data_IF_566740011575
#
_entry.id   IF_566740011575
#
_cell.length_a   1.000
_cell.length_b   1.000
_cell.length_c   1.000
_cell.angle_alpha   90.00
_cell.angle_beta   90.00
_cell.angle_gamma   90.00
#
_symmetry.space_group_name_H-M   'P 1'
#
loop_
_entity.id
_entity.type
_entity.pdbx_description
1 polymer ?
#
# COMPACT_ATOMS: atom_id res chain seq x y z
N UNK A 1 -23.03 25.01 15.25
CA UNK A 1 -22.79 24.18 16.14
C UNK A 1 -21.94 23.19 15.41
N UNK A 2 -20.57 22.91 15.59
CA UNK A 2 -20.27 22.12 14.55
C UNK A 2 -19.46 20.58 15.76
N UNK A 3 -20.57 19.44 15.62
CA UNK A 3 -20.06 18.36 16.24
C UNK A 3 -19.72 17.18 15.42
N UNK A 4 -18.19 17.51 14.99
CA UNK A 4 -17.66 15.95 14.69
C UNK A 4 -16.36 16.52 14.72
N UNK A 5 -16.15 16.94 16.34
CA UNK A 5 -14.56 16.30 16.67
C UNK A 5 -14.65 14.87 17.12
N UNK A 6 -14.24 14.17 16.06
CA UNK A 6 -13.97 12.76 15.70
C UNK A 6 -12.82 12.56 16.43
N UNK A 7 -12.64 12.10 17.89
CA UNK A 7 -12.39 11.61 18.72
C UNK A 7 -11.23 10.98 18.11
N UNK A 8 -9.47 11.22 18.36
CA UNK A 8 -8.53 10.56 17.62
C UNK A 8 -8.14 9.54 18.94
N UNK A 9 -8.63 8.29 18.63
CA UNK A 9 -8.48 7.41 19.38
C UNK A 9 -7.13 7.25 19.37
N UNK A 10 -5.97 7.50 20.15
CA UNK A 10 -4.81 7.21 20.21
C UNK A 10 -4.51 5.98 19.66
N UNK A 11 -4.56 5.05 18.91
CA UNK A 11 -4.18 3.97 18.14
C UNK A 11 -2.35 3.73 18.46
N UNK A 12 -2.10 2.88 19.55
CA UNK A 12 -0.90 2.71 20.16
C UNK A 12 -0.36 1.57 18.85
N UNK A 13 0.72 2.87 18.14
CA UNK A 13 1.58 2.45 17.37
C UNK A 13 1.85 0.69 17.14
N UNK A 14 1.97 -0.01 18.57
CA UNK A 14 2.03 -1.46 18.30
C UNK A 14 0.83 -2.52 18.19
N UNK A 15 0.09 -1.51 18.12
CA UNK A 15 -1.07 -2.43 17.63
C UNK A 15 -0.97 -3.09 16.33
N UNK A 16 -0.22 -2.68 15.23
CA UNK A 16 -0.12 -3.69 14.08
C UNK A 16 1.39 -4.23 14.14
N UNK A 17 1.18 -5.57 13.79
CA UNK A 17 2.05 -6.07 13.02
C UNK A 17 3.11 -6.41 12.06
N UNK A 18 3.77 -4.72 12.16
CA UNK A 18 4.65 -4.32 11.50
C UNK A 18 6.49 -4.11 11.96
N UNK A 19 6.94 -4.45 11.36
CA UNK A 19 8.69 -4.27 11.17
C UNK A 19 9.05 -3.64 10.92
N UNK A 20 9.28 -2.23 11.10
CA UNK A 20 9.96 -1.59 10.79
C UNK A 20 11.27 -1.72 10.24
N UNK A 21 12.35 -2.21 10.89
CA UNK A 21 13.48 -2.77 10.64
C UNK A 21 13.33 -3.93 9.38
N UNK A 22 12.47 -4.67 9.42
CA UNK A 22 12.30 -5.51 7.87
C UNK A 22 11.53 -4.86 7.06
N UNK A 23 10.95 -3.61 6.72
CA UNK A 23 10.36 -2.70 5.90
C UNK A 23 11.70 -2.30 5.24
N UNK A 24 12.39 -1.51 6.38
CA UNK A 24 13.79 -1.10 5.57
C UNK A 24 14.42 -1.97 5.04
N UNK A 25 14.50 -3.22 5.26
CA UNK A 25 15.53 -3.94 4.55
C UNK A 25 15.04 -4.24 2.97
N UNK A 26 13.15 -4.31 3.16
CA UNK A 26 12.36 -4.46 1.85
C UNK A 26 12.50 -3.89 0.55
N UNK A 27 12.52 -2.38 1.29
CA UNK A 27 12.40 -1.50 0.56
C UNK A 27 13.85 -1.00 0.13
N UNK A 28 14.99 -1.30 0.81
CA UNK A 28 16.48 -1.02 0.34
C UNK A 28 16.52 -2.18 -0.84
N UNK A 29 15.99 -3.65 -0.79
CA UNK A 29 16.13 -4.26 -1.75
C UNK A 29 15.28 -4.44 -2.72
N UNK A 30 14.32 -3.60 -3.05
CA UNK A 30 13.27 -3.25 -3.76
C UNK A 30 14.33 -2.55 -4.49
N UNK A 31 14.65 -1.09 -3.74
CA UNK A 31 15.90 -0.37 -4.11
C UNK A 31 16.94 -0.47 -5.01
N UNK A 32 17.49 -1.42 -4.70
CA UNK A 32 18.88 -2.48 -4.79
C UNK A 32 18.34 -3.19 -6.75
N UNK A 33 16.99 -3.80 -6.26
CA UNK A 33 16.39 -4.76 -7.49
C UNK A 33 16.13 -3.61 -9.16
N UNK A 34 15.92 -3.12 -8.50
CA UNK A 34 14.59 -1.61 -9.66
C UNK A 34 15.92 -1.47 -10.57
N UNK A 35 17.04 -1.49 -11.15
CA UNK A 35 18.03 -0.59 -12.01
C UNK A 35 17.71 -2.23 -12.92
N UNK A 36 17.41 -2.86 -12.54
CA UNK A 36 18.10 -4.62 -13.35
C UNK A 36 16.65 -4.88 -13.85
N UNK A 37 15.57 -4.01 -13.51
CA UNK A 37 14.28 -4.11 -13.89
C UNK A 37 14.20 -2.99 -14.93
N UNK A 38 15.24 -2.30 -15.66
CA UNK A 38 15.23 -0.90 -16.20
C UNK A 38 14.05 -0.41 -15.66
N UNK A 39 14.18 0.29 -14.39
CA UNK A 39 12.78 1.52 -13.87
C UNK A 39 13.34 2.50 -13.52
N UNK A 40 12.91 3.62 -13.80
CA UNK A 40 12.95 5.18 -14.03
C UNK A 40 12.04 5.24 -12.91
N UNK A 41 12.82 5.77 -11.26
CA UNK A 41 11.77 6.72 -10.50
C UNK A 41 11.75 8.03 -10.64
N UNK A 42 10.64 8.76 -11.07
CA UNK A 42 10.85 10.55 -10.53
C UNK A 42 9.79 11.18 -9.74
N UNK A 43 10.36 11.74 -8.93
CA UNK A 43 9.09 11.96 -7.36
C UNK A 43 9.23 13.92 -7.82
N UNK A 44 8.21 14.10 -7.59
CA UNK A 44 7.45 15.32 -7.45
C UNK A 44 8.29 16.00 -5.97
N UNK A 45 8.53 17.51 -5.73
CA UNK A 45 9.11 17.55 -4.79
C UNK A 45 7.58 17.57 -3.62
N UNK A 46 6.13 17.96 -3.93
CA UNK A 46 5.40 17.61 -3.34
C UNK A 46 5.37 15.96 -2.66
N UNK A 47 5.56 15.01 -3.38
CA UNK A 47 5.76 13.97 -3.29
C UNK A 47 6.35 13.62 -2.25
N UNK A 48 8.11 14.04 -2.82
CA UNK A 48 8.74 13.99 -1.52
C UNK A 48 8.85 14.85 0.09
N UNK A 49 7.89 15.61 0.14
CA UNK A 49 7.57 16.76 1.30
C UNK A 49 6.61 15.62 2.04
N UNK A 50 5.14 15.21 1.48
CA UNK A 50 4.10 14.27 1.75
C UNK A 50 4.68 13.28 1.84
N UNK A 51 5.90 12.82 1.79
CA UNK A 51 6.21 11.24 2.15
C UNK A 51 7.21 11.44 3.62
N UNK A 52 7.56 12.60 3.64
CA UNK A 52 8.06 13.26 5.26
C UNK A 52 6.92 13.42 6.40
N UNK A 53 6.05 13.76 6.29
CA UNK A 53 5.56 14.63 6.91
C UNK A 53 3.87 13.19 7.27
N UNK A 54 4.04 12.45 6.87
CA UNK A 54 3.10 11.42 7.44
C UNK A 54 2.61 10.15 6.52
N UNK A 55 1.91 9.65 7.05
CA UNK A 55 1.20 8.28 6.15
C UNK A 55 0.29 8.75 5.04
N UNK A 56 0.40 7.97 3.78
CA UNK A 56 -0.06 8.50 2.79
C UNK A 56 -1.20 6.91 2.14
N UNK A 57 -2.23 7.29 1.91
CA UNK A 57 -2.75 6.13 0.98
C UNK A 57 -2.33 6.58 -0.61
N UNK A 58 -1.43 5.40 -0.56
CA UNK A 58 -0.47 5.60 -2.33
C UNK A 58 -1.62 4.74 -3.59
N UNK A 59 -2.54 5.56 -4.44
CA UNK A 59 -3.20 5.11 -5.54
C UNK A 59 -2.07 5.14 -6.47
N UNK A 60 -1.75 3.48 -7.38
CA UNK A 60 -1.39 3.36 -8.67
C UNK A 60 -2.24 2.52 -9.46
N UNK A 61 -1.85 2.69 -10.48
CA UNK A 61 -2.39 1.68 -11.56
C UNK A 61 -1.45 0.46 -11.32
N UNK A 62 -1.92 -0.55 -12.08
CA UNK A 62 -1.47 -1.40 -12.19
C UNK A 62 -0.81 -2.70 -13.58
N UNK A 63 -0.11 -2.44 -13.89
CA UNK A 63 0.96 -2.51 -15.02
C UNK A 63 1.51 -3.81 -15.00
N UNK A 64 1.76 -4.54 -14.30
CA UNK A 64 3.04 -5.57 -13.81
C UNK A 64 2.86 -6.26 -12.49
N UNK A 65 3.18 -7.60 -12.02
CA UNK A 65 3.57 -8.29 -11.03
C UNK A 65 4.82 -7.62 -10.13
N UNK A 66 5.21 -6.89 -11.05
CA UNK A 66 6.45 -6.40 -10.17
C UNK A 66 6.50 -4.68 -9.71
N UNK A 67 5.28 -4.05 -10.05
CA UNK A 67 5.03 -2.74 -9.28
C UNK A 67 5.36 -2.56 -7.91
N UNK A 68 5.01 -3.30 -7.52
CA UNK A 68 5.58 -3.24 -6.08
C UNK A 68 6.80 -3.26 -5.53
N UNK A 69 7.67 -3.45 -6.55
CA UNK A 69 9.38 -3.25 -6.41
C UNK A 69 9.11 -1.64 -6.83
N UNK A 70 8.79 -1.54 -7.69
CA UNK A 70 9.01 0.04 -7.97
C UNK A 70 8.50 1.20 -7.05
N UNK A 71 7.37 0.60 -6.49
CA UNK A 71 6.66 1.80 -5.38
C UNK A 71 7.49 1.80 -4.55
N UNK A 72 7.92 0.46 -3.73
CA UNK A 72 8.82 0.40 -2.75
C UNK A 72 9.92 0.88 -3.14
N UNK A 73 10.78 0.93 -3.96
CA UNK A 73 11.93 1.61 -4.46
C UNK A 73 11.46 3.57 -4.28
N UNK A 74 10.03 3.96 -4.46
CA UNK A 74 10.05 5.27 -4.65
C UNK A 74 9.49 5.50 -2.98
N UNK A 75 9.11 4.59 -2.30
CA UNK A 75 8.87 4.62 -0.87
C UNK A 75 9.72 4.68 0.02
N UNK A 76 11.11 4.40 -0.09
CA UNK A 76 12.46 4.98 0.60
C UNK A 76 12.09 5.55 1.40
N UNK A 77 12.73 5.52 2.49
CA UNK A 77 12.77 6.35 3.96
C UNK A 77 11.26 6.42 4.61
N UNK A 78 10.35 6.04 3.82
CA UNK A 78 9.06 6.13 4.78
C UNK A 78 8.39 5.00 5.06
N UNK A 79 8.02 4.22 5.58
CA UNK A 79 7.24 2.69 5.95
C UNK A 79 6.03 2.95 4.81
N UNK A 80 6.17 1.63 4.40
CA UNK A 80 5.00 1.39 2.84
C UNK A 80 4.53 -0.10 3.33
N UNK A 81 3.35 -0.44 3.21
CA UNK A 81 2.43 -1.75 3.37
C UNK A 81 1.73 -1.85 1.90
N UNK A 82 1.19 -2.99 1.82
CA UNK A 82 0.11 -2.97 0.50
C UNK A 82 -1.12 -3.98 0.39
N UNK A 83 -1.63 -3.51 -0.40
CA UNK A 83 -2.87 -4.16 -0.44
C UNK A 83 -2.90 -5.27 -1.59
N UNK A 84 -2.98 -6.85 -1.13
CA UNK A 84 -2.52 -7.97 -2.18
C UNK A 84 -3.64 -8.52 -2.13
N UNK A 85 -3.89 -9.56 -3.65
CA UNK A 85 -5.10 -10.22 -3.70
C UNK A 85 -4.68 -11.53 -3.10
N UNK A 86 -5.90 -11.74 -1.94
CA UNK A 86 -5.67 -13.08 -1.07
C UNK A 86 -5.25 -14.47 -1.91
N UNK A 87 -5.61 -14.85 -3.27
CA UNK A 87 -4.98 -15.83 -4.10
C UNK A 87 -3.68 -15.52 -4.82
N UNK A 88 -2.82 -14.50 -4.36
CA UNK A 88 -1.56 -14.17 -4.46
C UNK A 88 -0.84 -15.62 -3.50
N UNK A 89 -1.37 -15.39 -2.28
CA UNK A 89 -0.93 -15.85 -1.29
C UNK A 89 -0.71 -17.33 -1.54
N UNK A 90 -1.40 -18.19 -2.46
CA UNK A 90 -1.59 -19.55 -2.55
C UNK A 90 -0.96 -19.72 -4.22
N UNK A 91 -0.90 -18.67 -5.00
CA UNK A 91 -0.03 -19.27 -6.29
C UNK A 91 1.47 -19.33 -6.73
N UNK A 92 1.84 -18.45 -5.15
CA UNK A 92 3.58 -18.11 -5.05
C UNK A 92 3.88 -18.19 -3.60
N UNK A 93 4.10 -19.76 -3.56
CA UNK A 93 5.23 -19.87 -2.28
C UNK A 93 6.00 -18.89 -1.81
N UNK A 94 6.95 -18.56 -2.03
CA UNK A 94 7.79 -18.01 -1.65
C UNK A 94 7.48 -16.29 -1.66
N UNK A 95 6.97 -16.13 -2.65
CA UNK A 95 6.33 -14.68 -2.60
C UNK A 95 5.24 -14.22 -1.29
N UNK A 96 4.36 -15.57 -1.30
CA UNK A 96 3.27 -15.63 0.04
C UNK A 96 4.28 -15.50 1.28
N UNK A 97 5.36 -16.08 1.28
CA UNK A 97 6.52 -16.30 2.31
C UNK A 97 6.84 -15.12 3.05
N UNK A 98 7.49 -14.07 1.81
CA UNK A 98 7.59 -12.89 1.82
C UNK A 98 6.45 -11.73 1.83
N UNK A 99 5.30 -11.51 1.39
CA UNK A 99 4.44 -10.90 1.57
C UNK A 99 3.81 -11.11 3.38
N UNK A 100 3.86 -12.45 3.43
CA UNK A 100 3.62 -12.88 5.20
C UNK A 100 4.11 -12.54 6.05
N UNK A 101 5.55 -12.74 6.18
CA UNK A 101 6.84 -11.67 6.58
C UNK A 101 6.70 -10.43 7.15
N UNK A 102 6.03 -9.96 5.74
CA UNK A 102 5.93 -8.05 5.48
C UNK A 102 4.64 -7.74 6.24
N UNK A 103 3.64 -8.91 6.57
CA UNK A 103 2.33 -8.78 7.13
C UNK A 103 1.16 -7.73 6.38
N UNK A 104 1.56 -7.93 4.63
CA UNK A 104 0.88 -7.60 3.38
C UNK A 104 -0.76 -7.29 4.27
N UNK A 105 -1.18 -6.45 3.58
CA UNK A 105 -2.83 -6.57 3.69
C UNK A 105 -3.68 -7.23 2.43
N UNK A 106 -4.23 -8.69 3.24
CA UNK A 106 -4.98 -9.15 1.93
C UNK A 106 -6.19 -8.63 1.75
N UNK A 107 -6.70 -8.75 0.35
CA UNK A 107 -7.80 -8.66 -0.17
C UNK A 107 -8.75 -9.34 -0.33
N UNK A 108 -9.79 -10.10 -0.18
CA UNK A 108 -10.54 -10.96 -0.92
C UNK A 108 -10.86 -10.37 -2.11
N UNK A 109 -10.61 -10.88 -3.47
CA UNK A 109 -10.91 -10.28 -4.94
C UNK A 109 -12.53 -10.59 -4.40
N UNK A 110 -13.61 -9.87 -5.71
CA UNK A 110 -14.65 -9.69 -5.64
C UNK A 110 -15.64 -9.42 -5.04
N UNK A 111 -15.41 -9.37 -4.11
CA UNK A 111 -16.23 -9.16 -2.85
C UNK A 111 -16.03 -7.48 -1.94
N UNK A 112 -16.76 -7.29 -0.71
CA UNK A 112 -16.87 -6.21 -0.61
C UNK A 112 -15.53 -6.86 0.82
N UNK A 113 -14.72 -6.40 1.29
CA UNK A 113 -13.49 -6.80 2.16
C UNK A 113 -13.47 -5.87 3.28
N UNK A 114 -14.69 -6.12 4.47
CA UNK A 114 -14.54 -4.64 5.64
C UNK A 114 -13.31 -5.08 6.06
N UNK A 115 -12.83 -6.06 6.49
CA UNK A 115 -11.64 -6.04 7.06
C UNK A 115 -10.40 -5.49 6.14
N UNK A 116 -10.06 -5.91 5.35
CA UNK A 116 -9.37 -4.81 4.26
C UNK A 116 -9.15 -3.38 4.76
N UNK A 117 -10.57 -3.06 4.32
CA UNK A 117 -11.04 -1.58 4.66
C UNK A 117 -10.33 -1.05 6.48
N UNK A 118 -10.51 -1.81 6.84
CA UNK A 118 -10.48 -1.62 8.46
C UNK A 118 -8.90 -1.69 8.81
N UNK A 119 -8.44 -3.03 8.05
CA UNK A 119 -6.95 -2.57 8.43
C UNK A 119 -5.90 -1.65 7.76
N UNK A 120 -6.41 -1.12 6.45
CA UNK A 120 -5.52 0.33 5.53
C UNK A 120 -6.26 0.96 6.49
N UNK A 121 -6.93 1.30 7.02
CA UNK A 121 -7.13 2.45 7.92
C UNK A 121 -6.32 2.50 9.40
N UNK A 122 -6.21 1.32 10.24
CA UNK A 122 -5.30 1.45 11.39
C UNK A 122 -3.76 1.08 10.61
N UNK A 123 -3.23 0.80 9.45
CA UNK A 123 -1.98 0.99 9.29
C UNK A 123 -1.73 2.53 8.79
N UNK A 124 -2.58 3.28 7.85
CA UNK A 124 -2.68 4.74 8.10
C UNK A 124 -2.27 5.83 9.39
N UNK A 125 -3.35 5.21 10.14
CA UNK A 125 -3.63 5.63 11.54
C UNK A 125 -2.46 5.62 12.41
N UNK A 126 -1.65 4.42 12.13
CA UNK A 126 -0.32 3.65 12.61
C UNK A 126 0.93 4.32 12.59
N UNK A 127 0.79 5.52 11.02
CA UNK A 127 1.76 6.09 10.68
C UNK A 127 2.05 5.68 9.63
N UNK A 128 1.83 4.32 8.67
CA UNK A 128 2.39 3.55 7.88
C UNK A 128 1.36 3.89 6.85
N UNK A 129 2.09 4.26 5.60
CA UNK A 129 1.29 4.28 4.73
C UNK A 129 0.88 2.91 3.81
N UNK A 130 -0.01 3.26 2.79
CA UNK A 130 -0.59 1.90 2.41
C UNK A 130 -0.96 2.08 0.78
N UNK A 131 -0.22 1.37 -0.15
CA UNK A 131 -0.52 0.98 -1.66
C UNK A 131 -1.39 0.76 -2.02
N UNK A 132 -2.38 1.01 -2.84
CA UNK A 132 -3.93 0.47 -3.15
C UNK A 132 -3.65 0.10 -5.01
N UNK A 133 -4.07 -0.38 -5.41
CA UNK A 133 -4.10 -0.39 -6.72
C UNK A 133 -5.98 -0.47 -7.33
N UNK A 134 -6.25 0.50 -8.07
CA UNK A 134 -8.01 0.74 -7.47
C UNK A 134 -8.24 -0.12 -8.54
N UNK A 135 -7.86 -0.63 -10.25
CA UNK A 135 -8.12 -1.22 -10.70
C UNK A 135 -8.75 -2.73 -10.50
N UNK A 136 -7.65 -3.50 -8.97
CA UNK A 136 -8.53 -4.76 -8.50
C UNK A 136 -7.88 -5.36 -9.67
N UNK A 137 -7.04 -5.62 -10.06
CA UNK A 137 -6.40 -6.84 -11.59
C UNK A 137 -4.95 -5.91 -12.51
N UNK A 138 -3.94 -6.97 -12.77
CA UNK A 138 -2.94 -6.34 -13.38
C UNK A 138 -3.48 -6.08 -15.05
N UNK A 139 -3.01 -5.03 -15.03
CA UNK A 139 -3.59 -4.60 -16.72
C UNK A 139 -3.09 -5.61 -17.56
N UNK A 140 -3.69 -6.09 -18.68
CA UNK A 140 -3.38 -7.06 -20.01
C UNK A 140 -2.33 -6.72 -20.92
N UNK A 141 -2.92 -5.11 -21.31
CA UNK A 141 -2.40 -4.73 -22.29
C UNK A 141 -1.03 -3.29 -22.00
N UNK A 142 -0.89 -3.30 -20.54
CA UNK A 142 -0.23 -2.32 -20.76
C UNK A 142 -0.80 -0.55 -20.47
N UNK A 143 -2.03 -1.07 -20.13
CA UNK A 143 -2.95 0.79 -20.32
C UNK A 143 -4.01 1.06 -18.79
N UNK A 144 -3.84 1.53 -18.37
CA UNK A 144 -4.56 2.33 -16.57
C UNK A 144 -5.69 1.40 -17.28
N UNK A 145 -6.43 0.30 -16.53
CA UNK A 145 -7.72 -0.30 -16.77
C UNK A 145 -8.78 0.61 -15.74
N UNK A 146 -9.91 0.19 -15.81
CA UNK A 146 -11.17 1.11 -14.98
C UNK A 146 -10.98 1.05 -13.41
N UNK A 147 -11.03 2.65 -13.00
CA UNK A 147 -11.25 2.54 -11.50
C UNK A 147 -12.70 2.05 -10.81
N UNK A 148 -12.15 1.26 -10.30
CA UNK A 148 -13.54 0.69 -9.39
C UNK A 148 -14.01 1.82 -8.47
N UNK A 149 -15.43 1.68 -9.12
CA UNK A 149 -16.36 3.06 -7.80
C UNK A 149 -16.05 3.31 -6.56
N UNK A 150 -16.28 1.93 -6.19
CA UNK A 150 -15.31 1.55 -4.64
C UNK A 150 -14.49 2.18 -4.15
N UNK A 151 -13.27 2.73 -4.80
CA UNK A 151 -12.08 3.34 -3.99
C UNK A 151 -12.91 4.65 -3.96
N UNK A 152 -13.08 5.77 -4.57
CA UNK A 152 -13.87 6.84 -4.73
C UNK A 152 -14.36 6.87 -2.79
N UNK A 153 -15.12 5.76 -2.49
CA UNK A 153 -15.90 5.77 -1.65
C UNK A 153 -15.00 5.51 0.17
N UNK A 154 -14.12 4.70 -0.40
CA UNK A 154 -12.52 4.28 0.32
C UNK A 154 -12.11 5.19 0.75
N UNK A 155 -11.88 5.97 -0.06
CA UNK A 155 -10.85 7.36 0.12
C UNK A 155 -11.54 8.64 0.50
N UNK A 156 -12.98 8.88 0.62
CA UNK A 156 -14.04 9.75 1.38
C UNK A 156 -14.29 8.87 3.17
N UNK A 157 -14.17 7.84 3.30
CA UNK A 157 -14.67 6.85 4.13
C UNK A 157 -13.31 7.17 5.11
N UNK A 158 -12.07 7.17 4.69
CA UNK A 158 -11.13 7.21 4.84
C UNK A 158 -10.07 8.52 6.02
N UNK A 159 -10.55 9.59 4.84
CA UNK A 159 -10.51 11.33 5.30
C UNK A 159 -9.46 11.73 5.07
N UNK A 160 -8.03 10.78 4.41
CA UNK A 160 -6.96 10.84 3.44
C UNK A 160 -6.70 11.64 2.15
#
# INVERSE_FOLDING_TARGET
>A
MDKNATSKKNINKNDVPFSKAYCRFFLGLCGFIRPFLHGKCTQSEEFKAQKKNGAMLVICNHLSAYDFIHFSSAMQGAPLNFVVAENMMYSMPIFAKLLGSYHAITKKQYFADYQCIKSIKKYLDAGISVLICPEGKVSADGVTGAILPSIARLVQWLGY
#
